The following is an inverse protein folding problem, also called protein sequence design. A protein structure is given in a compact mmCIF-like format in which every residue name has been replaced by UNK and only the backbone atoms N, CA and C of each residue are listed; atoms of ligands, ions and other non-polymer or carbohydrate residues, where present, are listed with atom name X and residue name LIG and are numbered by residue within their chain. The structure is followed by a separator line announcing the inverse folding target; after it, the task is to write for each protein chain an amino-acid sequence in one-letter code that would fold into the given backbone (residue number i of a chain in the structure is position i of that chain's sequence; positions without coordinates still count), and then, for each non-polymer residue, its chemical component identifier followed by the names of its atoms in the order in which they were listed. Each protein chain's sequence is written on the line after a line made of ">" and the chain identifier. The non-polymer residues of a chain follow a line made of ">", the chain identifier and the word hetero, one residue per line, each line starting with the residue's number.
data_IF_513176807941
#
_entry.id   IF_513176807941
#
_cell.length_a   1.000
_cell.length_b   1.000
_cell.length_c   1.000
_cell.angle_alpha   90.00
_cell.angle_beta   90.00
_cell.angle_gamma   90.00
#
_symmetry.space_group_name_H-M   'P 1'
#
loop_
_entity.id
_entity.type
_entity.pdbx_description
1 polymer ?
#
# COMPACT_ATOMS: atom_id res chain seq x y z
N UNK A 1 -9.08 8.94 -16.81
CA UNK A 1 -8.52 8.63 -15.08
C UNK A 1 -9.36 7.43 -14.87
N UNK A 2 -8.20 7.00 -14.03
CA UNK A 2 -8.70 5.90 -12.80
C UNK A 2 -8.42 5.76 -11.29
N UNK A 3 -9.67 5.59 -11.04
CA UNK A 3 -10.19 5.65 -9.61
C UNK A 3 -9.83 4.41 -8.98
N UNK A 4 -8.31 3.78 -8.56
CA UNK A 4 -8.33 2.94 -7.96
C UNK A 4 -8.16 3.01 -6.56
N UNK A 5 -7.86 4.39 -5.62
CA UNK A 5 -7.94 4.65 -4.66
C UNK A 5 -8.23 6.03 -3.97
N UNK A 6 -8.48 5.80 -2.91
CA UNK A 6 -8.67 7.58 -2.14
C UNK A 6 -7.95 7.48 -0.52
N UNK A 7 -7.45 8.71 -0.42
CA UNK A 7 -6.69 9.07 0.44
C UNK A 7 -7.60 8.97 1.78
N UNK A 8 -7.13 8.43 2.72
CA UNK A 8 -8.20 7.92 3.72
C UNK A 8 -7.48 9.11 5.24
N UNK A 9 -6.30 9.11 5.14
CA UNK A 9 -5.66 10.11 6.14
C UNK A 9 -4.17 10.46 5.82
N UNK A 10 -3.91 11.87 5.98
CA UNK A 10 -2.79 12.90 5.50
C UNK A 10 -2.15 13.13 6.30
N UNK A 11 -1.44 12.42 6.96
CA UNK A 11 -0.65 13.08 8.47
C UNK A 11 1.05 13.27 8.13
N UNK A 12 1.69 14.65 7.89
CA UNK A 12 2.71 14.64 7.28
C UNK A 12 3.88 15.46 8.36
N UNK A 13 4.96 15.01 8.60
CA UNK A 13 5.75 13.67 7.42
C UNK A 13 5.39 12.11 8.04
N UNK A 14 4.07 11.86 8.73
CA UNK A 14 4.41 10.68 9.51
C UNK A 14 3.80 9.20 8.59
N UNK A 15 2.70 10.04 8.16
CA UNK A 15 1.75 9.04 8.33
C UNK A 15 1.21 9.49 6.75
N UNK A 16 0.36 8.12 5.70
CA UNK A 16 0.24 8.07 4.43
C UNK A 16 -1.23 6.85 4.58
N UNK A 17 -2.49 7.26 4.65
CA UNK A 17 -3.38 5.94 4.43
C UNK A 17 -3.99 5.94 3.23
N UNK A 18 -4.37 4.88 2.26
CA UNK A 18 -4.97 5.03 1.21
C UNK A 18 -6.01 4.06 1.10
N UNK A 19 -7.09 3.93 0.45
CA UNK A 19 -8.45 2.83 0.68
C UNK A 19 -7.39 2.04 -0.82
N UNK A 20 -7.60 0.89 -0.96
CA UNK A 20 -7.59 -0.17 -1.96
C UNK A 20 -8.25 -0.86 -3.28
N UNK A 21 -9.56 -0.05 -3.63
CA UNK A 21 -10.31 -0.04 -4.34
C UNK A 21 -10.32 -1.37 -5.31
N UNK A 22 -9.46 -2.23 -5.39
CA UNK A 22 -8.96 -3.06 -6.56
C UNK A 22 -9.39 -4.49 -6.00
N UNK A 23 -10.79 -5.26 -6.40
CA UNK A 23 -11.28 -6.28 -6.32
C UNK A 23 -9.58 -7.75 -6.17
N UNK A 24 -9.88 -8.99 -5.95
CA UNK A 24 -9.33 -10.01 -6.28
C UNK A 24 -9.35 -10.87 -7.52
N UNK A 25 -10.01 -9.92 -9.14
CA UNK A 25 -9.83 -10.20 -10.48
C UNK A 25 -8.44 -9.01 -10.63
N UNK A 26 -8.38 -8.44 -9.86
CA UNK A 26 -7.66 -7.34 -10.62
C UNK A 26 -8.25 -6.05 -11.38
N UNK A 27 -9.87 -6.23 -11.09
CA UNK A 27 -10.25 -5.03 -11.56
C UNK A 27 -11.05 -4.22 -10.69
N UNK A 28 -11.31 -2.73 -10.62
CA UNK A 28 -12.08 -1.76 -10.08
C UNK A 28 -13.12 -1.89 -9.53
N UNK A 29 -12.94 -1.90 -7.88
CA UNK A 29 -14.74 -1.96 -7.20
C UNK A 29 -14.60 -0.68 -6.87
N UNK A 30 -15.57 0.09 -6.90
CA UNK A 30 -16.24 1.42 -6.86
C UNK A 30 -16.91 1.02 -5.04
N UNK A 31 -17.33 -0.06 -4.67
CA UNK A 31 -17.90 0.12 -3.01
C UNK A 31 -16.92 0.05 -2.31
N UNK A 32 -17.08 1.35 -1.44
CA UNK A 32 -15.87 1.51 -0.34
C UNK A 32 -16.15 0.33 1.21
N UNK A 33 -17.27 -0.36 1.19
CA UNK A 33 -17.12 -1.46 1.93
C UNK A 33 -16.58 -2.46 1.73
N UNK A 34 -16.33 -2.76 0.16
CA UNK A 34 -15.21 -4.06 -0.35
C UNK A 34 -13.63 -3.83 -0.03
N UNK A 35 -13.38 -2.47 0.25
CA UNK A 35 -11.95 -1.72 -0.17
C UNK A 35 -11.17 -1.98 1.40
N UNK A 36 -10.00 -2.46 0.81
CA UNK A 36 -8.72 -2.84 1.90
C UNK A 36 -8.27 -1.27 2.14
N UNK A 37 -7.18 -1.83 3.41
CA UNK A 37 -6.47 -0.09 3.16
C UNK A 37 -4.76 -0.34 3.25
N UNK A 38 -4.44 0.49 2.80
CA UNK A 38 -3.03 0.52 2.70
C UNK A 38 -2.43 1.58 3.90
N UNK A 39 -1.76 1.55 5.18
CA UNK A 39 -0.80 2.65 5.83
C UNK A 39 0.22 2.40 6.00
N UNK A 40 1.37 3.81 5.30
CA UNK A 40 2.55 3.49 5.46
C UNK A 40 2.57 5.18 5.92
N UNK A 41 3.64 4.30 7.30
CA UNK A 41 4.43 5.10 7.85
C UNK A 41 6.10 4.88 8.00
N UNK A 42 6.38 6.52 8.26
CA UNK A 42 7.40 6.81 7.75
C UNK A 42 8.19 7.34 9.63
N UNK A 43 9.35 6.41 10.21
CA UNK A 43 9.90 6.37 11.27
C UNK A 43 11.32 6.47 11.47
N UNK A 44 11.38 8.05 11.35
CA UNK A 44 12.72 8.66 12.32
C UNK A 44 13.57 7.79 12.98
N UNK A 45 14.66 7.30 12.26
CA UNK A 45 15.41 6.02 12.89
C UNK A 45 17.21 7.08 13.31
N UNK A 46 17.30 8.04 12.55
CA UNK A 46 18.40 9.07 12.82
C UNK A 46 17.99 10.25 11.94
N UNK A 47 18.81 11.39 12.19
CA UNK A 47 18.42 12.77 11.49
C UNK A 47 18.66 12.43 9.97
N UNK A 48 19.20 11.45 9.50
CA UNK A 48 19.17 11.12 7.86
C UNK A 48 18.85 9.83 7.35
N UNK A 49 18.28 9.19 8.25
CA UNK A 49 17.38 7.86 8.18
C UNK A 49 16.01 7.20 8.81
N UNK A 50 15.49 7.06 7.92
CA UNK A 50 13.88 6.96 7.98
C UNK A 50 13.67 5.52 7.53
N UNK A 51 13.17 4.59 8.53
CA UNK A 51 12.40 3.76 8.52
C UNK A 51 11.17 3.65 7.65
N UNK A 52 10.26 2.51 6.35
CA UNK A 52 9.51 3.09 5.95
C UNK A 52 8.90 1.98 6.37
N UNK A 53 7.86 1.72 6.72
CA UNK A 53 6.88 0.88 7.28
C UNK A 53 5.34 0.53 6.40
N UNK A 54 4.90 -0.75 5.66
CA UNK A 54 3.88 -0.49 5.12
C UNK A 54 3.55 -1.89 5.48
N UNK A 55 2.37 -1.55 5.97
CA UNK A 55 0.23 -2.86 6.03
C UNK A 55 -0.34 -2.37 5.24
N UNK A 56 -1.04 -3.92 4.75
CA UNK A 56 -2.09 -3.74 4.34
C UNK A 56 -2.81 -4.86 4.60
N UNK A 57 -4.34 -3.63 5.25
CA UNK A 57 -5.35 -4.59 6.19
C UNK A 57 -6.46 -4.49 5.67
N UNK A 58 -7.32 -5.13 6.50
CA UNK A 58 -8.64 -5.60 5.94
C UNK A 58 -8.77 -6.46 4.37
N UNK A 59 -7.63 -7.15 3.75
CA UNK A 59 -7.83 -7.50 2.81
C UNK A 59 -9.41 -8.26 2.57
N UNK A 60 -9.75 -9.30 3.74
CA UNK A 60 -10.82 -10.27 3.62
C UNK A 60 -12.12 -9.13 3.03
N UNK A 61 -12.14 -8.00 2.98
CA UNK A 61 -13.28 -7.00 2.64
C UNK A 61 -13.35 -7.25 1.25
N UNK A 62 -12.71 -7.83 0.76
CA UNK A 62 -12.72 -8.09 -0.87
C UNK A 62 -13.09 -9.30 -1.24
N UNK A 63 -14.27 -9.82 -0.52
CA UNK A 63 -15.63 -11.03 -0.44
C UNK A 63 -14.06 -12.33 -0.58
N UNK A 64 -15.17 -13.28 -1.55
CA UNK A 64 -14.97 -14.27 -2.11
C UNK A 64 -13.36 -14.32 -3.07
N UNK A 65 -12.17 -14.76 -2.83
CA UNK A 65 -11.12 -14.85 -3.41
C UNK A 65 -10.51 -13.90 -2.60
N UNK A 66 -10.15 -13.08 -2.22
CA UNK A 66 -9.36 -11.85 -1.11
C UNK A 66 -8.08 -13.00 -0.93
N UNK A 67 -7.48 -13.78 -0.79
CA UNK A 67 -6.67 -14.30 -0.71
C UNK A 67 -5.86 -14.18 -1.54
N UNK A 68 -6.31 -14.18 -3.07
CA UNK A 68 -5.56 -13.68 -4.05
C UNK A 68 -4.65 -12.17 -4.21
N UNK A 69 -5.28 -11.64 -3.52
CA UNK A 69 -5.21 -10.01 -3.13
C UNK A 69 -4.12 -9.82 -2.52
N UNK A 70 -4.08 -11.15 -1.57
CA UNK A 70 -2.93 -10.95 -0.33
C UNK A 70 -1.82 -11.87 -1.10
N UNK A 71 -1.91 -12.77 -1.52
CA UNK A 71 -0.91 -13.50 -2.58
C UNK A 71 -0.26 -12.96 -3.24
N UNK A 72 -1.18 -12.23 -4.17
CA UNK A 72 -0.33 -11.06 -5.54
C UNK A 72 0.58 -9.79 -4.83
N UNK A 73 -0.22 -9.47 -3.57
CA UNK A 73 0.52 -8.28 -2.87
C UNK A 73 1.92 -8.88 -2.00
N UNK A 74 1.86 -9.85 -1.28
CA UNK A 74 2.65 -10.58 -0.66
C UNK A 74 4.10 -11.39 -1.63
N UNK A 75 3.90 -11.33 -3.01
CA UNK A 75 4.36 -11.93 -3.86
C UNK A 75 5.74 -11.60 -3.99
N UNK A 76 6.53 -12.14 -5.01
CA UNK A 76 7.76 -11.10 -5.67
C UNK A 76 7.64 -10.16 -6.11
N UNK A 77 6.36 -9.61 -6.67
CA UNK A 77 6.44 -8.74 -7.64
C UNK A 77 5.10 -8.28 -6.76
N UNK A 78 4.93 -8.01 -5.83
CA UNK A 78 4.32 -7.03 -5.05
C UNK A 78 4.72 -5.99 -4.10
N UNK A 79 4.38 -6.12 -2.71
CA UNK A 79 4.83 -4.33 -2.06
C UNK A 79 6.28 -4.49 -1.94
N UNK A 80 6.87 -5.84 -1.53
CA UNK A 80 7.97 -6.18 -1.67
C UNK A 80 9.22 -5.53 -2.50
N UNK A 81 9.06 -5.64 -3.93
CA UNK A 81 9.30 -4.85 -5.03
C UNK A 81 9.40 -3.39 -4.88
N UNK A 82 8.20 -3.23 -4.80
CA UNK A 82 7.74 -1.62 -4.68
C UNK A 82 8.62 -0.56 -3.95
N UNK A 83 8.84 -1.04 -2.56
CA UNK A 83 9.58 -0.68 -1.22
C UNK A 83 11.41 -0.71 -1.87
N UNK A 84 11.62 -1.89 -2.18
CA UNK A 84 13.01 -1.73 -2.81
C UNK A 84 13.23 -0.66 -3.60
N UNK A 85 12.44 -0.95 -4.72
CA UNK A 85 12.70 0.11 -5.96
C UNK A 85 12.60 1.79 -5.36
N UNK A 86 11.67 1.53 -4.41
CA UNK A 86 11.58 3.19 -3.70
C UNK A 86 13.14 3.48 -2.96
N UNK A 87 13.16 2.49 -2.37
CA UNK A 87 14.78 2.12 -1.80
C UNK A 87 15.64 3.21 -2.33
N UNK A 88 16.20 2.15 -3.35
CA UNK A 88 16.97 2.47 -4.56
C UNK A 88 17.17 3.50 -5.65
N UNK A 89 15.60 4.24 -5.40
CA UNK A 89 15.07 5.76 -6.31
C UNK A 89 16.29 6.56 -4.83
N UNK A 90 16.16 6.37 -3.92
CA UNK A 90 16.65 7.65 -2.84
C UNK A 90 18.16 7.28 -2.53
N UNK A 91 18.98 6.17 -2.89
CA UNK A 91 19.90 5.43 -2.79
C UNK A 91 21.30 6.58 -3.79
N UNK A 92 20.11 6.58 -5.27
CA UNK A 92 21.34 7.27 -6.41
C UNK A 92 21.16 8.82 -6.50
N UNK A 93 20.60 9.39 -5.45
CA UNK A 93 20.40 10.81 -5.10
C UNK A 93 21.48 11.17 -4.01
N UNK A 94 23.02 11.07 -4.50
CA UNK A 94 24.21 11.20 -3.91
C UNK A 94 25.00 12.48 -4.62
#
# INVERSE_FOLDING_TARGET
>A
ECHWARVLAYDPPDRVVFSWDISPYWQLDSDPSHASEVEVRFVAESPERTRVELEHRNIDRHGPGWEGVREGVEGDAGWRLYLARYADLLSKVS
#
